data_IF_440105104962
#
_entry.id   IF_440105104962
#
_cell.length_a   1.000
_cell.length_b   1.000
_cell.length_c   1.000
_cell.angle_alpha   90.00
_cell.angle_beta   90.00
_cell.angle_gamma   90.00
#
_symmetry.space_group_name_H-M   'P 1'
#
loop_
_entity.id
_entity.type
_entity.pdbx_description
1 polymer ?
2 water ?
#
# COMPACT_ATOMS: atom_id res chain seq x y z
N UNK A 10 -12.78 -10.97 -16.77
CA UNK A 10 -13.67 -12.12 -16.45
C UNK A 10 -15.09 -11.67 -16.16
N UNK A 11 -15.63 -12.08 -15.02
CA UNK A 11 -16.99 -11.70 -14.64
C UNK A 11 -17.00 -10.53 -13.64
N UNK A 12 -17.94 -9.58 -13.81
CA UNK A 12 -18.03 -8.44 -12.91
C UNK A 12 -18.32 -8.85 -11.47
N UNK A 13 -17.76 -8.10 -10.53
CA UNK A 13 -17.92 -8.35 -9.10
C UNK A 13 -19.40 -8.56 -8.75
N UNK A 14 -20.26 -7.85 -9.50
CA UNK A 14 -21.70 -7.89 -9.32
C UNK A 14 -22.23 -9.31 -9.38
N UNK A 15 -21.72 -10.11 -10.31
CA UNK A 15 -22.20 -11.46 -10.43
C UNK A 15 -21.46 -12.46 -9.56
N UNK A 16 -21.21 -12.08 -8.31
CA UNK A 16 -20.54 -12.97 -7.38
C UNK A 16 -21.63 -13.85 -6.79
N UNK A 17 -22.86 -13.36 -6.80
CA UNK A 17 -23.97 -14.13 -6.25
C UNK A 17 -24.27 -15.41 -7.03
N UNK A 18 -23.72 -15.53 -8.22
CA UNK A 18 -23.94 -16.72 -9.03
C UNK A 18 -23.15 -17.92 -8.53
N UNK A 19 -22.35 -17.73 -7.48
CA UNK A 19 -21.51 -18.79 -6.93
C UNK A 19 -21.64 -18.94 -5.42
N UNK A 20 -21.25 -20.12 -4.93
CA UNK A 20 -21.30 -20.44 -3.51
C UNK A 20 -20.09 -19.90 -2.76
N UNK A 21 -20.08 -20.08 -1.45
CA UNK A 21 -18.97 -19.58 -0.66
C UNK A 21 -17.71 -20.37 -0.97
N UNK A 22 -17.86 -21.69 -1.15
CA UNK A 22 -16.72 -22.55 -1.45
C UNK A 22 -16.20 -22.29 -2.87
N UNK A 23 -17.12 -22.06 -3.80
CA UNK A 23 -16.75 -21.80 -5.19
C UNK A 23 -15.97 -20.50 -5.24
N UNK A 24 -16.47 -19.52 -4.50
CA UNK A 24 -15.81 -18.24 -4.44
C UNK A 24 -14.44 -18.43 -3.81
N UNK A 25 -14.39 -19.05 -2.63
CA UNK A 25 -13.09 -19.26 -2.01
C UNK A 25 -12.15 -19.97 -3.00
N UNK A 26 -12.66 -20.87 -3.82
CA UNK A 26 -11.80 -21.53 -4.78
C UNK A 26 -11.25 -20.52 -5.78
N UNK A 27 -12.12 -19.59 -6.18
CA UNK A 27 -11.78 -18.52 -7.11
C UNK A 27 -10.66 -17.68 -6.51
N UNK A 28 -10.85 -17.31 -5.25
CA UNK A 28 -9.87 -16.50 -4.50
C UNK A 28 -8.50 -17.17 -4.53
N UNK A 29 -8.46 -18.43 -4.12
CA UNK A 29 -7.22 -19.19 -4.12
C UNK A 29 -6.61 -19.14 -5.52
N UNK A 30 -7.43 -19.42 -6.53
CA UNK A 30 -6.98 -19.43 -7.90
C UNK A 30 -6.39 -18.10 -8.28
N UNK A 31 -7.05 -17.03 -7.87
CA UNK A 31 -6.57 -15.67 -8.22
C UNK A 31 -5.24 -15.39 -7.57
N UNK A 32 -5.12 -15.76 -6.30
CA UNK A 32 -3.89 -15.53 -5.58
C UNK A 32 -2.74 -16.38 -6.13
N UNK A 33 -3.07 -17.54 -6.67
CA UNK A 33 -2.02 -18.38 -7.20
C UNK A 33 -1.44 -17.77 -8.46
N UNK A 34 -2.32 -17.35 -9.36
CA UNK A 34 -1.89 -16.77 -10.60
C UNK A 34 -1.23 -15.42 -10.43
N UNK A 35 -1.64 -14.71 -9.38
CA UNK A 35 -1.09 -13.40 -9.05
C UNK A 35 0.38 -13.57 -8.70
N UNK A 36 0.63 -14.38 -7.68
CA UNK A 36 1.98 -14.65 -7.21
C UNK A 36 2.94 -14.94 -8.34
N UNK A 37 2.50 -15.79 -9.26
CA UNK A 37 3.37 -16.16 -10.36
C UNK A 37 3.42 -15.08 -11.43
N UNK A 38 2.48 -14.15 -11.34
CA UNK A 38 2.43 -13.04 -12.28
C UNK A 38 3.49 -12.02 -11.88
N UNK A 39 3.53 -11.71 -10.60
CA UNK A 39 4.51 -10.74 -10.12
C UNK A 39 5.92 -11.32 -10.20
N UNK A 40 6.04 -12.62 -9.93
CA UNK A 40 7.35 -13.27 -9.99
C UNK A 40 7.99 -13.09 -11.36
N UNK A 41 7.17 -13.11 -12.41
CA UNK A 41 7.68 -12.96 -13.77
C UNK A 41 7.86 -11.51 -14.14
N UNK A 42 7.02 -10.67 -13.56
CA UNK A 42 7.09 -9.25 -13.81
C UNK A 42 8.43 -8.77 -13.29
N UNK A 43 8.69 -9.00 -12.01
CA UNK A 43 9.95 -8.54 -11.43
C UNK A 43 11.11 -9.11 -12.23
N UNK A 44 11.04 -10.40 -12.49
CA UNK A 44 12.04 -11.14 -13.24
C UNK A 44 12.48 -10.38 -14.48
N UNK A 45 11.51 -9.73 -15.12
CA UNK A 45 11.75 -8.98 -16.33
C UNK A 45 11.47 -7.52 -16.03
N UNK A 46 12.51 -6.74 -15.76
CA UNK A 46 12.30 -5.33 -15.47
C UNK A 46 13.54 -4.49 -15.75
N UNK A 47 14.68 -4.95 -15.26
CA UNK A 47 15.93 -4.21 -15.50
C UNK A 47 15.85 -2.81 -14.92
N UNK A 48 14.96 -2.62 -13.94
CA UNK A 48 14.81 -1.33 -13.31
C UNK A 48 14.99 -1.47 -11.81
N UNK A 49 16.25 -1.39 -11.38
CA UNK A 49 16.61 -1.52 -9.97
C UNK A 49 15.83 -0.54 -9.09
N UNK A 50 14.52 -0.74 -9.00
CA UNK A 50 13.67 0.11 -8.19
C UNK A 50 12.25 -0.42 -8.23
N UNK A 51 11.75 -0.57 -9.45
CA UNK A 51 10.41 -1.07 -9.66
C UNK A 51 10.40 -2.58 -9.40
N UNK A 52 11.47 -3.25 -9.86
CA UNK A 52 11.62 -4.69 -9.66
C UNK A 52 11.63 -4.94 -8.17
N UNK A 53 12.09 -3.93 -7.43
CA UNK A 53 12.17 -3.97 -5.96
C UNK A 53 10.74 -3.94 -5.43
N UNK A 54 9.98 -2.92 -5.83
CA UNK A 54 8.58 -2.77 -5.42
C UNK A 54 7.84 -4.00 -5.87
N UNK A 55 7.97 -4.39 -7.12
CA UNK A 55 7.23 -5.55 -7.57
C UNK A 55 7.61 -6.83 -6.83
N UNK A 56 8.83 -6.89 -6.32
CA UNK A 56 9.29 -8.06 -5.58
C UNK A 56 8.75 -8.11 -4.15
N UNK A 57 8.71 -6.95 -3.48
CA UNK A 57 8.19 -6.90 -2.12
C UNK A 57 6.71 -7.22 -2.14
N UNK A 58 6.06 -6.76 -3.19
CA UNK A 58 4.63 -6.96 -3.37
C UNK A 58 4.35 -8.44 -3.61
N UNK A 59 5.24 -9.11 -4.34
CA UNK A 59 5.06 -10.54 -4.63
C UNK A 59 5.16 -11.38 -3.36
N UNK A 60 6.10 -11.01 -2.50
CA UNK A 60 6.34 -11.70 -1.24
C UNK A 60 5.15 -11.55 -0.31
N UNK A 61 4.73 -10.31 -0.15
CA UNK A 61 3.59 -9.97 0.69
C UNK A 61 2.39 -10.86 0.37
N UNK A 62 2.09 -11.03 -0.91
CA UNK A 62 0.95 -11.85 -1.30
C UNK A 62 1.20 -13.33 -1.38
N UNK A 63 2.37 -13.79 -0.93
CA UNK A 63 2.68 -15.23 -0.97
C UNK A 63 1.90 -15.98 0.08
N UNK A 64 1.70 -15.33 1.22
CA UNK A 64 0.98 -15.93 2.33
C UNK A 64 -0.53 -15.93 2.13
N UNK A 65 -1.03 -15.21 1.14
CA UNK A 65 -2.47 -15.14 0.89
C UNK A 65 -3.07 -16.51 0.55
N UNK A 66 -2.38 -17.26 -0.30
CA UNK A 66 -2.86 -18.56 -0.70
C UNK A 66 -3.01 -19.49 0.48
N UNK A 67 -1.91 -19.70 1.20
CA UNK A 67 -1.92 -20.57 2.36
C UNK A 67 -2.97 -20.10 3.37
N UNK A 68 -3.18 -18.79 3.47
CA UNK A 68 -4.18 -18.27 4.41
C UNK A 68 -5.59 -18.66 4.00
N UNK A 69 -5.87 -18.58 2.70
CA UNK A 69 -7.19 -18.93 2.20
C UNK A 69 -7.44 -20.42 2.29
N UNK A 70 -6.41 -21.21 1.98
CA UNK A 70 -6.53 -22.67 2.00
C UNK A 70 -6.85 -23.12 3.41
N UNK A 71 -6.38 -22.36 4.38
CA UNK A 71 -6.63 -22.68 5.77
C UNK A 71 -8.08 -22.43 6.09
N UNK A 72 -8.58 -21.27 5.66
CA UNK A 72 -9.97 -20.93 5.91
C UNK A 72 -10.87 -21.97 5.24
N UNK A 73 -10.65 -22.22 3.95
CA UNK A 73 -11.45 -23.19 3.23
C UNK A 73 -11.47 -24.53 3.95
N UNK A 74 -10.40 -24.82 4.66
CA UNK A 74 -10.26 -26.05 5.42
C UNK A 74 -11.04 -25.90 6.73
N UNK A 75 -11.09 -24.68 7.26
CA UNK A 75 -11.81 -24.38 8.48
C UNK A 75 -13.33 -24.39 8.30
N UNK A 76 -13.83 -24.01 7.12
CA UNK A 76 -15.28 -23.98 6.90
C UNK A 76 -15.73 -25.22 6.10
N UNK A 77 -14.78 -25.97 5.55
CA UNK A 77 -15.11 -27.16 4.76
C UNK A 77 -14.14 -28.30 5.06
N UNK A 78 -14.06 -28.72 6.33
CA UNK A 78 -13.16 -29.80 6.73
C UNK A 78 -13.33 -31.11 5.98
N UNK A 79 -12.24 -31.59 5.40
CA UNK A 79 -12.28 -32.84 4.67
C UNK A 79 -12.52 -32.71 3.17
N UNK A 80 -13.21 -31.64 2.76
CA UNK A 80 -13.51 -31.42 1.35
C UNK A 80 -12.41 -30.70 0.58
N UNK A 81 -12.01 -31.28 -0.54
CA UNK A 81 -10.95 -30.70 -1.36
C UNK A 81 -11.43 -29.44 -2.06
N UNK A 82 -10.50 -28.53 -2.30
CA UNK A 82 -10.82 -27.27 -2.96
C UNK A 82 -11.31 -27.52 -4.37
N UNK A 83 -12.32 -26.77 -4.77
CA UNK A 83 -12.86 -26.89 -6.11
C UNK A 83 -12.74 -25.54 -6.85
N UNK A 84 -12.16 -25.56 -8.03
CA UNK A 84 -12.00 -24.33 -8.80
C UNK A 84 -13.00 -24.23 -9.95
N UNK A 85 -13.92 -23.25 -9.89
CA UNK A 85 -14.89 -23.08 -10.96
C UNK A 85 -14.20 -22.56 -12.23
N UNK A 86 -14.78 -22.85 -13.41
CA UNK A 86 -14.20 -22.40 -14.66
C UNK A 86 -14.25 -20.88 -14.76
N UNK A 87 -15.36 -20.30 -14.30
CA UNK A 87 -15.50 -18.86 -14.37
C UNK A 87 -14.62 -18.17 -13.32
N UNK A 88 -14.44 -16.86 -13.49
CA UNK A 88 -13.64 -16.10 -12.56
C UNK A 88 -13.96 -14.61 -12.63
N UNK A 89 -13.96 -13.97 -11.46
CA UNK A 89 -14.26 -12.55 -11.36
C UNK A 89 -13.00 -11.72 -11.57
N UNK A 90 -13.13 -10.63 -12.30
CA UNK A 90 -12.01 -9.74 -12.53
C UNK A 90 -10.97 -10.27 -13.49
N UNK A 91 -9.96 -9.45 -13.84
CA UNK A 91 -8.92 -9.90 -14.77
C UNK A 91 -8.04 -11.03 -14.26
N UNK A 92 -7.75 -11.98 -15.13
CA UNK A 92 -6.92 -13.11 -14.77
C UNK A 92 -5.51 -12.89 -15.31
N UNK A 93 -4.62 -12.54 -14.39
CA UNK A 93 -3.22 -12.27 -14.71
C UNK A 93 -2.44 -13.53 -15.12
N UNK A 94 -1.87 -13.50 -16.31
CA UNK A 94 -1.08 -14.62 -16.80
C UNK A 94 0.38 -14.32 -16.53
N UNK A 95 1.21 -15.36 -16.32
CA UNK A 95 2.64 -15.13 -16.05
C UNK A 95 3.36 -14.48 -17.25
N UNK A 96 4.21 -13.49 -16.97
CA UNK A 96 4.92 -12.78 -18.04
C UNK A 96 6.16 -13.55 -18.45
N UNK A 97 6.15 -14.06 -19.69
CA UNK A 97 7.27 -14.82 -20.19
C UNK A 97 8.09 -14.10 -21.26
N UNK A 98 7.45 -13.15 -21.96
CA UNK A 98 8.10 -12.37 -23.01
C UNK A 98 9.07 -11.31 -22.48
N UNK A 99 9.84 -10.70 -23.38
CA UNK A 99 10.79 -9.68 -22.97
C UNK A 99 10.17 -8.29 -23.16
N UNK A 100 10.31 -7.46 -22.13
CA UNK A 100 9.78 -6.09 -22.17
C UNK A 100 10.74 -5.22 -22.95
N UNK A 101 10.27 -4.73 -24.10
CA UNK A 101 11.08 -3.93 -25.00
C UNK A 101 10.96 -2.43 -24.79
N UNK A 102 9.77 -1.99 -24.42
CA UNK A 102 9.53 -0.57 -24.22
C UNK A 102 8.84 -0.32 -22.90
N UNK A 103 8.87 0.93 -22.48
CA UNK A 103 8.24 1.34 -21.23
C UNK A 103 6.73 1.13 -21.30
N UNK A 104 6.14 1.25 -22.49
CA UNK A 104 4.70 1.07 -22.63
C UNK A 104 4.27 -0.31 -22.13
N UNK A 105 5.07 -1.33 -22.45
CA UNK A 105 4.84 -2.71 -22.04
C UNK A 105 4.84 -2.82 -20.52
N UNK A 106 5.73 -2.09 -19.86
CA UNK A 106 5.79 -2.10 -18.41
C UNK A 106 4.54 -1.38 -17.92
N UNK A 107 4.14 -0.33 -18.64
CA UNK A 107 2.96 0.45 -18.28
C UNK A 107 1.70 -0.40 -18.28
N UNK A 108 1.48 -1.11 -19.37
CA UNK A 108 0.32 -1.98 -19.53
C UNK A 108 0.22 -2.97 -18.37
N UNK A 109 1.27 -3.76 -18.18
CA UNK A 109 1.33 -4.77 -17.12
C UNK A 109 1.12 -4.21 -15.71
N UNK A 110 1.59 -2.99 -15.44
CA UNK A 110 1.37 -2.43 -14.10
C UNK A 110 -0.08 -1.96 -14.03
N UNK A 111 -0.62 -1.46 -15.14
CA UNK A 111 -2.00 -0.95 -15.17
C UNK A 111 -2.98 -2.08 -14.89
N UNK A 112 -2.75 -3.24 -15.50
CA UNK A 112 -3.59 -4.43 -15.31
C UNK A 112 -3.45 -4.99 -13.90
N UNK A 113 -2.26 -4.85 -13.32
CA UNK A 113 -2.01 -5.35 -11.98
C UNK A 113 -2.83 -4.59 -10.96
N UNK A 114 -2.86 -3.26 -11.08
CA UNK A 114 -3.63 -2.50 -10.11
C UNK A 114 -5.10 -2.75 -10.33
N UNK A 115 -5.45 -3.10 -11.56
CA UNK A 115 -6.84 -3.39 -11.90
C UNK A 115 -7.21 -4.66 -11.17
N UNK A 116 -6.36 -5.66 -11.29
CA UNK A 116 -6.58 -6.93 -10.62
C UNK A 116 -6.61 -6.74 -9.10
N UNK A 117 -5.79 -5.83 -8.57
CA UNK A 117 -5.78 -5.60 -7.13
C UNK A 117 -7.05 -4.86 -6.74
N UNK A 118 -7.56 -4.06 -7.67
CA UNK A 118 -8.77 -3.29 -7.47
C UNK A 118 -9.91 -4.27 -7.29
N UNK A 119 -10.12 -5.15 -8.26
CA UNK A 119 -11.22 -6.10 -8.12
C UNK A 119 -11.02 -7.05 -6.95
N UNK A 120 -9.77 -7.39 -6.59
CA UNK A 120 -9.49 -8.31 -5.49
C UNK A 120 -9.90 -7.78 -4.11
N UNK A 121 -9.51 -6.55 -3.79
CA UNK A 121 -9.86 -5.96 -2.51
C UNK A 121 -11.38 -5.83 -2.43
N UNK A 122 -11.99 -5.38 -3.52
CA UNK A 122 -13.44 -5.22 -3.57
C UNK A 122 -14.14 -6.56 -3.42
N UNK A 123 -13.44 -7.60 -3.85
CA UNK A 123 -13.92 -9.00 -3.77
C UNK A 123 -13.90 -9.41 -2.28
N UNK A 124 -12.76 -9.27 -1.62
CA UNK A 124 -12.63 -9.63 -0.22
C UNK A 124 -13.51 -8.81 0.70
N UNK A 125 -13.99 -7.68 0.18
CA UNK A 125 -14.88 -6.79 0.93
C UNK A 125 -16.25 -7.42 0.96
N UNK A 126 -16.65 -7.98 -0.18
CA UNK A 126 -17.95 -8.63 -0.29
C UNK A 126 -17.92 -9.95 0.45
N UNK A 127 -16.90 -10.77 0.19
CA UNK A 127 -16.76 -12.07 0.83
C UNK A 127 -16.80 -11.87 2.33
N UNK A 128 -16.36 -10.70 2.78
CA UNK A 128 -16.37 -10.41 4.20
C UNK A 128 -17.78 -10.38 4.75
N UNK A 129 -18.69 -9.79 3.99
CA UNK A 129 -20.08 -9.69 4.39
C UNK A 129 -20.84 -10.98 4.06
N UNK A 130 -20.42 -11.66 2.99
CA UNK A 130 -21.05 -12.90 2.53
C UNK A 130 -20.63 -14.10 3.41
N UNK A 131 -20.04 -13.81 4.57
CA UNK A 131 -19.61 -14.85 5.52
C UNK A 131 -19.88 -14.39 6.97
N UNK A 132 -20.09 -15.34 7.88
CA UNK A 132 -20.36 -15.01 9.28
C UNK A 132 -19.19 -15.39 10.18
N UNK A 133 -19.29 -14.99 11.45
CA UNK A 133 -18.25 -15.26 12.45
C UNK A 133 -17.16 -14.19 12.32
N UNK A 134 -17.04 -13.36 13.34
CA UNK A 134 -16.08 -12.25 13.35
C UNK A 134 -14.64 -12.60 12.98
N UNK A 135 -14.12 -13.71 13.49
CA UNK A 135 -12.76 -14.08 13.17
C UNK A 135 -12.56 -14.25 11.65
N UNK A 136 -13.51 -14.91 11.00
CA UNK A 136 -13.44 -15.13 9.56
C UNK A 136 -13.58 -13.84 8.73
N UNK A 137 -14.43 -12.94 9.18
CA UNK A 137 -14.64 -11.67 8.47
C UNK A 137 -13.43 -10.77 8.69
N UNK A 138 -12.64 -11.11 9.69
CA UNK A 138 -11.46 -10.33 9.99
C UNK A 138 -10.36 -10.69 8.99
N UNK A 139 -10.33 -11.96 8.58
CA UNK A 139 -9.37 -12.42 7.59
C UNK A 139 -9.68 -11.76 6.25
N UNK A 140 -10.96 -11.65 5.94
CA UNK A 140 -11.40 -11.05 4.68
C UNK A 140 -11.01 -9.58 4.64
N UNK A 141 -11.29 -8.89 5.74
CA UNK A 141 -10.98 -7.47 5.91
C UNK A 141 -9.47 -7.25 5.78
N UNK A 142 -8.69 -8.10 6.46
CA UNK A 142 -7.23 -8.01 6.41
C UNK A 142 -6.73 -8.18 4.97
N UNK A 143 -7.28 -9.18 4.28
CA UNK A 143 -6.93 -9.47 2.90
C UNK A 143 -7.31 -8.29 1.99
N UNK A 144 -8.53 -7.78 2.16
CA UNK A 144 -9.01 -6.63 1.38
C UNK A 144 -8.15 -5.36 1.58
N UNK A 145 -7.80 -5.03 2.82
CA UNK A 145 -6.99 -3.85 3.08
C UNK A 145 -5.57 -3.97 2.52
N UNK A 146 -5.03 -5.19 2.62
CA UNK A 146 -3.72 -5.50 2.09
C UNK A 146 -3.78 -5.30 0.57
N UNK A 147 -4.85 -5.80 -0.06
CA UNK A 147 -5.02 -5.67 -1.50
C UNK A 147 -5.22 -4.21 -1.89
N UNK A 148 -6.04 -3.52 -1.11
CA UNK A 148 -6.34 -2.11 -1.32
C UNK A 148 -5.01 -1.35 -1.29
N UNK A 149 -4.13 -1.73 -0.36
CA UNK A 149 -2.83 -1.10 -0.25
C UNK A 149 -1.91 -1.38 -1.42
N UNK A 150 -1.96 -2.60 -1.95
CA UNK A 150 -1.13 -2.97 -3.09
C UNK A 150 -1.63 -2.17 -4.31
N UNK A 151 -2.92 -1.89 -4.34
CA UNK A 151 -3.53 -1.13 -5.43
C UNK A 151 -2.96 0.28 -5.48
N UNK A 152 -2.88 0.95 -4.33
CA UNK A 152 -2.36 2.31 -4.29
C UNK A 152 -0.85 2.33 -4.58
N UNK A 153 -0.13 1.37 -4.03
CA UNK A 153 1.30 1.30 -4.28
C UNK A 153 1.50 1.16 -5.80
N UNK A 154 0.74 0.26 -6.42
CA UNK A 154 0.87 0.05 -7.86
C UNK A 154 0.58 1.28 -8.73
N UNK A 155 -0.41 2.07 -8.31
CA UNK A 155 -0.80 3.27 -9.05
C UNK A 155 0.28 4.35 -8.88
N UNK A 156 0.96 4.36 -7.73
CA UNK A 156 2.01 5.34 -7.54
C UNK A 156 3.05 5.03 -8.61
N UNK A 157 3.46 3.77 -8.67
CA UNK A 157 4.42 3.37 -9.68
C UNK A 157 3.94 3.81 -11.07
N UNK A 158 2.75 3.38 -11.43
CA UNK A 158 2.14 3.75 -12.70
C UNK A 158 2.18 5.26 -12.93
N UNK A 159 1.92 6.00 -11.84
CA UNK A 159 1.90 7.46 -11.84
C UNK A 159 3.28 8.03 -12.20
N UNK A 160 4.33 7.50 -11.58
CA UNK A 160 5.70 7.96 -11.81
C UNK A 160 6.28 7.40 -13.11
N UNK A 161 5.67 6.34 -13.64
CA UNK A 161 6.15 5.76 -14.88
C UNK A 161 5.67 6.58 -16.07
N UNK A 162 4.74 7.49 -15.81
CA UNK A 162 4.17 8.34 -16.86
C UNK A 162 5.11 9.49 -17.22
N UNK A 163 5.92 9.90 -16.25
CA UNK A 163 6.88 10.98 -16.45
C UNK A 163 7.99 10.50 -17.39
N UNK A 164 8.24 9.19 -17.35
CA UNK A 164 9.27 8.56 -18.16
C UNK A 164 9.24 8.97 -19.63
N UNK A 165 8.12 8.75 -20.31
CA UNK A 165 8.03 9.14 -21.71
C UNK A 165 7.16 10.38 -21.91
N UNK A 166 5.91 10.15 -22.33
CA UNK A 166 4.98 11.24 -22.61
C UNK A 166 5.52 12.25 -23.60
N UNK A 167 4.85 13.39 -23.73
CA UNK A 167 5.28 14.43 -24.67
C UNK A 167 5.18 15.83 -24.06
N UNK B 10 -0.71 18.71 15.53
CA UNK B 10 -0.54 19.83 14.55
C UNK B 10 -1.81 20.56 14.16
N UNK B 11 -1.69 21.44 13.16
CA UNK B 11 -2.82 22.23 12.64
C UNK B 11 -3.65 21.45 11.61
N UNK B 12 -4.94 21.78 11.47
CA UNK B 12 -5.81 21.08 10.50
C UNK B 12 -5.36 21.25 9.06
N UNK B 13 -5.70 20.28 8.21
CA UNK B 13 -5.33 20.32 6.80
C UNK B 13 -5.92 21.54 6.08
N UNK B 14 -7.07 22.00 6.53
CA UNK B 14 -7.73 23.14 5.89
C UNK B 14 -6.91 24.42 5.87
N UNK B 15 -5.99 24.56 6.82
CA UNK B 15 -5.20 25.78 6.89
C UNK B 15 -3.82 25.83 6.21
N UNK B 16 -3.64 25.00 5.17
CA UNK B 16 -2.42 24.95 4.38
C UNK B 16 -2.48 26.22 3.50
N UNK B 17 -3.69 26.72 3.30
CA UNK B 17 -3.92 27.92 2.51
C UNK B 17 -3.27 29.16 3.16
N UNK B 18 -2.92 29.04 4.44
CA UNK B 18 -2.30 30.15 5.14
C UNK B 18 -0.78 30.12 5.04
N UNK B 19 -0.24 29.06 4.43
CA UNK B 19 1.21 28.91 4.26
C UNK B 19 1.62 29.05 2.80
N UNK B 20 2.87 29.42 2.55
CA UNK B 20 3.34 29.53 1.17
C UNK B 20 3.77 28.15 0.67
N UNK B 21 3.82 28.00 -0.65
CA UNK B 21 4.23 26.75 -1.27
C UNK B 21 5.62 26.30 -0.78
N UNK B 22 6.53 27.23 -0.56
CA UNK B 22 7.86 26.82 -0.10
C UNK B 22 7.84 26.27 1.30
N UNK B 23 7.05 26.88 2.16
CA UNK B 23 6.97 26.40 3.52
C UNK B 23 6.23 25.04 3.52
N UNK B 24 5.25 24.89 2.64
CA UNK B 24 4.54 23.63 2.57
C UNK B 24 5.47 22.51 2.10
N UNK B 25 6.43 22.85 1.25
CA UNK B 25 7.36 21.85 0.76
C UNK B 25 8.36 21.55 1.84
N UNK B 26 8.81 22.59 2.54
CA UNK B 26 9.77 22.42 3.61
C UNK B 26 9.15 21.70 4.79
N UNK B 27 7.83 21.81 4.87
CA UNK B 27 7.05 21.18 5.94
C UNK B 27 6.99 19.67 5.65
N UNK B 28 6.80 19.34 4.38
CA UNK B 28 6.73 17.96 3.91
C UNK B 28 8.06 17.26 4.15
N UNK B 29 9.15 17.94 3.80
CA UNK B 29 10.45 17.35 3.96
C UNK B 29 10.62 16.98 5.42
N UNK B 30 10.44 17.96 6.31
CA UNK B 30 10.55 17.71 7.76
C UNK B 30 9.66 16.54 8.20
N UNK B 31 8.39 16.60 7.81
CA UNK B 31 7.43 15.56 8.15
C UNK B 31 7.95 14.21 7.66
N UNK B 32 8.48 14.21 6.44
CA UNK B 32 9.01 12.99 5.83
C UNK B 32 10.21 12.43 6.59
N UNK B 33 11.00 13.32 7.19
CA UNK B 33 12.18 12.91 7.96
C UNK B 33 11.72 12.37 9.30
N UNK B 34 10.65 12.98 9.83
CA UNK B 34 10.12 12.54 11.10
C UNK B 34 9.52 11.15 11.03
N UNK B 35 8.77 10.87 9.97
CA UNK B 35 8.17 9.56 9.81
C UNK B 35 9.26 8.52 9.65
N UNK B 36 10.28 8.88 8.88
CA UNK B 36 11.39 8.00 8.61
C UNK B 36 12.05 7.49 9.88
N UNK B 37 12.44 8.40 10.76
CA UNK B 37 13.08 7.99 12.00
C UNK B 37 12.07 7.35 12.93
N UNK B 38 10.82 7.78 12.82
CA UNK B 38 9.73 7.23 13.62
C UNK B 38 9.61 5.74 13.33
N UNK B 39 9.35 5.43 12.07
CA UNK B 39 9.20 4.05 11.62
C UNK B 39 10.47 3.27 11.91
N UNK B 40 11.61 3.95 11.86
CA UNK B 40 12.88 3.30 12.12
C UNK B 40 12.90 2.86 13.58
N UNK B 41 12.60 3.80 14.48
CA UNK B 41 12.57 3.54 15.90
C UNK B 41 11.43 2.60 16.33
N UNK B 42 10.30 2.64 15.63
CA UNK B 42 9.16 1.78 15.95
C UNK B 42 9.53 0.33 15.71
N UNK B 43 9.99 0.05 14.49
CA UNK B 43 10.38 -1.29 14.09
C UNK B 43 11.50 -1.85 14.94
N UNK B 44 12.38 -0.97 15.41
CA UNK B 44 13.51 -1.37 16.24
C UNK B 44 13.03 -2.12 17.49
N UNK B 45 11.95 -1.61 18.06
CA UNK B 45 11.36 -2.17 19.27
C UNK B 45 10.06 -2.89 18.96
N UNK B 46 10.14 -4.13 18.49
CA UNK B 46 8.94 -4.88 18.16
C UNK B 46 8.98 -6.32 18.62
N UNK B 47 10.04 -7.02 18.24
CA UNK B 47 10.20 -8.42 18.61
C UNK B 47 9.10 -9.29 18.00
N UNK B 48 8.33 -8.72 17.08
CA UNK B 48 7.27 -9.46 16.40
C UNK B 48 7.67 -9.79 14.97
N UNK B 49 8.02 -11.06 14.75
CA UNK B 49 8.44 -11.56 13.44
C UNK B 49 7.33 -11.49 12.36
N UNK B 50 7.00 -10.28 11.92
CA UNK B 50 5.94 -10.10 10.93
C UNK B 50 5.63 -8.62 10.76
N UNK B 51 5.46 -7.94 11.89
CA UNK B 51 5.16 -6.51 11.90
C UNK B 51 6.42 -5.72 11.64
N UNK B 52 7.51 -6.07 12.34
CA UNK B 52 8.78 -5.38 12.18
C UNK B 52 9.18 -5.26 10.72
N UNK B 53 8.85 -6.28 9.92
CA UNK B 53 9.19 -6.24 8.49
C UNK B 53 8.45 -5.11 7.79
N UNK B 54 7.11 -5.15 7.83
CA UNK B 54 6.28 -4.12 7.21
C UNK B 54 6.69 -2.72 7.59
N UNK B 55 6.97 -2.50 8.86
CA UNK B 55 7.36 -1.18 9.32
C UNK B 55 8.70 -0.77 8.74
N UNK B 56 9.62 -1.72 8.63
CA UNK B 56 10.93 -1.42 8.08
C UNK B 56 10.80 -0.97 6.63
N UNK B 57 9.99 -1.70 5.87
CA UNK B 57 9.80 -1.35 4.47
C UNK B 57 9.15 0.04 4.32
N UNK B 58 8.40 0.45 5.34
CA UNK B 58 7.76 1.76 5.30
C UNK B 58 8.78 2.85 5.57
N UNK B 59 9.82 2.52 6.35
CA UNK B 59 10.86 3.50 6.66
C UNK B 59 11.61 3.86 5.37
N UNK B 60 11.86 2.86 4.52
CA UNK B 60 12.58 3.08 3.26
C UNK B 60 11.83 4.01 2.35
N UNK B 61 10.52 3.76 2.24
CA UNK B 61 9.67 4.58 1.40
C UNK B 61 9.72 6.05 1.81
N UNK B 62 9.76 6.30 3.11
CA UNK B 62 9.82 7.67 3.60
C UNK B 62 11.19 8.27 3.33
N UNK B 63 12.17 7.40 3.16
CA UNK B 63 13.55 7.81 2.90
C UNK B 63 13.64 8.49 1.54
N UNK B 64 13.03 7.83 0.55
CA UNK B 64 13.02 8.30 -0.81
C UNK B 64 12.13 9.50 -0.97
N UNK B 65 11.03 9.55 -0.20
CA UNK B 65 10.14 10.69 -0.32
C UNK B 65 10.92 11.97 -0.06
N UNK B 66 11.84 11.94 0.91
CA UNK B 66 12.62 13.13 1.20
C UNK B 66 13.54 13.48 0.05
N UNK B 67 14.16 12.46 -0.53
CA UNK B 67 15.06 12.67 -1.65
C UNK B 67 14.28 13.39 -2.78
N UNK B 68 13.09 12.89 -3.07
CA UNK B 68 12.29 13.48 -4.13
C UNK B 68 11.85 14.89 -3.79
N UNK B 69 11.49 15.10 -2.54
CA UNK B 69 11.05 16.42 -2.10
C UNK B 69 12.21 17.42 -2.04
N UNK B 70 13.40 16.94 -1.68
CA UNK B 70 14.61 17.77 -1.60
C UNK B 70 14.99 18.26 -2.99
N UNK B 71 14.74 17.39 -3.97
CA UNK B 71 14.99 17.66 -5.38
C UNK B 71 14.00 18.69 -5.94
N UNK B 72 12.71 18.39 -5.83
CA UNK B 72 11.69 19.31 -6.32
C UNK B 72 11.89 20.70 -5.75
N UNK B 73 12.07 20.76 -4.44
CA UNK B 73 12.28 22.02 -3.75
C UNK B 73 13.43 22.79 -4.39
N UNK B 74 14.51 22.11 -4.69
CA UNK B 74 15.64 22.80 -5.31
C UNK B 74 15.27 23.34 -6.68
N UNK B 75 14.48 22.55 -7.42
CA UNK B 75 14.00 22.91 -8.74
C UNK B 75 13.16 24.18 -8.65
N UNK B 76 12.19 24.19 -7.71
CA UNK B 76 11.34 25.36 -7.55
C UNK B 76 12.09 26.51 -6.85
N UNK B 77 13.16 26.21 -6.11
CA UNK B 77 13.93 27.27 -5.42
C UNK B 77 15.44 27.07 -5.54
N UNK B 78 16.03 27.47 -6.69
CA UNK B 78 17.47 27.34 -6.93
C UNK B 78 18.39 28.11 -6.00
N UNK B 79 19.46 27.45 -5.57
CA UNK B 79 20.42 28.09 -4.69
C UNK B 79 19.93 28.42 -3.29
N UNK B 80 18.73 27.98 -2.96
CA UNK B 80 18.15 28.24 -1.65
C UNK B 80 18.40 27.09 -0.67
N UNK B 81 18.39 27.41 0.61
CA UNK B 81 18.58 26.41 1.65
C UNK B 81 17.25 26.16 2.33
N UNK B 82 16.75 24.93 2.22
CA UNK B 82 15.46 24.57 2.83
C UNK B 82 15.36 25.09 4.27
N UNK B 83 14.37 25.96 4.53
CA UNK B 83 14.16 26.49 5.88
C UNK B 83 12.87 25.89 6.45
N UNK B 84 13.03 24.87 7.28
CA UNK B 84 11.91 24.18 7.91
C UNK B 84 11.08 25.09 8.79
N UNK B 85 9.77 25.20 8.51
CA UNK B 85 8.89 26.06 9.30
C UNK B 85 8.74 25.53 10.71
N UNK B 86 8.43 26.43 11.63
CA UNK B 86 8.29 26.04 13.01
C UNK B 86 6.88 25.58 13.32
N UNK B 87 6.08 25.43 12.27
CA UNK B 87 4.68 24.98 12.40
C UNK B 87 4.43 23.82 11.43
N UNK B 88 3.46 22.97 11.74
CA UNK B 88 3.18 21.84 10.86
C UNK B 88 1.70 21.45 10.78
N UNK B 89 1.36 20.62 9.79
CA UNK B 89 -0.01 20.17 9.62
C UNK B 89 -0.10 18.69 10.01
N UNK B 90 -1.21 18.27 10.61
CA UNK B 90 -1.35 16.88 10.99
C UNK B 90 -0.48 16.55 12.18
N UNK B 91 -0.55 15.31 12.70
CA UNK B 91 0.25 14.88 13.85
C UNK B 91 1.73 14.70 13.51
N UNK B 92 2.61 15.04 14.45
CA UNK B 92 4.04 14.89 14.24
C UNK B 92 4.57 13.79 15.15
N UNK B 93 4.84 12.64 14.55
CA UNK B 93 5.35 11.48 15.27
C UNK B 93 6.80 11.64 15.69
N UNK B 94 7.09 11.26 16.93
CA UNK B 94 8.44 11.36 17.47
C UNK B 94 8.98 9.94 17.59
N UNK B 95 10.32 9.77 17.46
CA UNK B 95 10.91 8.44 17.55
C UNK B 95 10.72 7.82 18.93
N UNK B 96 10.28 6.56 18.96
CA UNK B 96 10.07 5.86 20.22
C UNK B 96 11.39 5.55 20.90
N UNK B 97 11.53 6.00 22.13
CA UNK B 97 12.76 5.76 22.88
C UNK B 97 12.55 4.66 23.92
N UNK B 98 11.44 4.74 24.64
CA UNK B 98 11.12 3.75 25.66
C UNK B 98 11.01 2.35 25.09
N UNK B 99 10.42 1.44 25.86
CA UNK B 99 10.26 0.06 25.40
C UNK B 99 8.78 -0.29 25.37
N UNK B 100 8.43 -1.23 24.50
CA UNK B 100 7.05 -1.66 24.38
C UNK B 100 6.74 -2.78 25.39
N UNK B 101 6.15 -2.39 26.51
CA UNK B 101 5.81 -3.31 27.58
C UNK B 101 4.63 -4.20 27.22
N UNK B 102 3.53 -3.57 26.83
CA UNK B 102 2.29 -4.27 26.50
C UNK B 102 1.97 -4.22 25.01
N UNK B 103 1.16 -5.18 24.56
CA UNK B 103 0.76 -5.22 23.16
C UNK B 103 0.00 -3.94 22.89
N UNK B 104 -0.60 -3.40 23.96
CA UNK B 104 -1.38 -2.17 23.89
C UNK B 104 -0.58 -0.99 23.36
N UNK B 105 0.71 -0.94 23.70
CA UNK B 105 1.58 0.14 23.25
C UNK B 105 1.68 0.11 21.73
N UNK B 106 1.85 -1.09 21.17
CA UNK B 106 1.95 -1.28 19.72
C UNK B 106 0.73 -0.65 19.08
N UNK B 107 -0.43 -0.99 19.61
CA UNK B 107 -1.70 -0.47 19.10
C UNK B 107 -1.63 1.05 19.08
N UNK B 108 -1.37 1.63 20.24
CA UNK B 108 -1.28 3.07 20.39
C UNK B 108 -0.43 3.72 19.31
N UNK B 109 0.69 3.11 18.96
CA UNK B 109 1.59 3.64 17.94
C UNK B 109 1.09 3.40 16.53
N UNK B 110 0.45 2.26 16.31
CA UNK B 110 -0.08 1.91 15.00
C UNK B 110 -1.31 2.73 14.67
N UNK B 111 -2.07 3.10 15.69
CA UNK B 111 -3.28 3.88 15.47
C UNK B 111 -2.87 5.30 15.10
N UNK B 112 -1.84 5.81 15.76
CA UNK B 112 -1.35 7.15 15.47
C UNK B 112 -0.59 7.22 14.16
N UNK B 113 0.10 6.14 13.80
CA UNK B 113 0.85 6.12 12.56
C UNK B 113 -0.13 6.32 11.39
N UNK B 114 -1.18 5.50 11.33
CA UNK B 114 -2.16 5.58 10.25
C UNK B 114 -2.90 6.89 10.30
N UNK B 115 -2.97 7.46 11.49
CA UNK B 115 -3.62 8.73 11.67
C UNK B 115 -2.73 9.77 10.97
N UNK B 116 -1.41 9.58 11.02
CA UNK B 116 -0.49 10.50 10.36
C UNK B 116 -0.42 10.29 8.84
N UNK B 117 -0.56 9.04 8.40
CA UNK B 117 -0.52 8.68 6.98
C UNK B 117 -1.78 9.18 6.26
N UNK B 118 -2.92 9.07 6.94
CA UNK B 118 -4.22 9.50 6.42
C UNK B 118 -4.21 11.00 6.11
N UNK B 119 -3.62 11.77 7.03
CA UNK B 119 -3.52 13.23 6.86
C UNK B 119 -2.42 13.60 5.86
N UNK B 120 -1.35 12.81 5.79
CA UNK B 120 -0.25 13.07 4.87
C UNK B 120 -0.71 12.96 3.43
N UNK B 121 -1.67 12.06 3.19
CA UNK B 121 -2.22 11.86 1.86
C UNK B 121 -3.04 13.10 1.50
N UNK B 122 -3.84 13.55 2.46
CA UNK B 122 -4.66 14.75 2.26
C UNK B 122 -3.74 15.92 1.95
N UNK B 123 -2.58 15.95 2.61
CA UNK B 123 -1.60 16.99 2.41
C UNK B 123 -1.08 17.04 0.97
N UNK B 124 -0.75 15.90 0.40
CA UNK B 124 -0.24 15.89 -0.96
C UNK B 124 -1.32 16.11 -2.01
N UNK B 125 -2.54 15.65 -1.73
CA UNK B 125 -3.65 15.82 -2.67
C UNK B 125 -3.91 17.30 -2.86
N UNK B 126 -3.89 18.02 -1.75
CA UNK B 126 -4.10 19.46 -1.76
C UNK B 126 -2.88 20.13 -2.39
N UNK B 127 -1.70 19.61 -2.09
CA UNK B 127 -0.46 20.18 -2.64
C UNK B 127 -0.42 20.00 -4.16
N UNK B 128 -1.15 19.00 -4.64
CA UNK B 128 -1.23 18.70 -6.05
C UNK B 128 -1.97 19.83 -6.74
N UNK B 129 -2.95 20.38 -6.03
CA UNK B 129 -3.74 21.47 -6.55
C UNK B 129 -2.94 22.77 -6.54
N UNK B 130 -2.30 23.10 -5.41
CA UNK B 130 -1.51 24.33 -5.28
C UNK B 130 -0.21 24.29 -6.10
N UNK B 131 -0.15 23.41 -7.09
CA UNK B 131 1.03 23.30 -7.94
C UNK B 131 0.63 23.12 -9.41
N UNK B 132 1.46 23.62 -10.32
CA UNK B 132 1.18 23.53 -11.75
C UNK B 132 2.20 22.61 -12.42
N UNK B 133 2.18 22.56 -13.75
CA UNK B 133 3.11 21.72 -14.49
C UNK B 133 2.84 20.25 -14.17
N UNK B 134 2.22 19.54 -15.11
CA UNK B 134 1.85 18.14 -14.93
C UNK B 134 2.87 17.19 -14.31
N UNK B 135 4.17 17.47 -14.49
CA UNK B 135 5.19 16.58 -13.92
C UNK B 135 5.20 16.62 -12.39
N UNK B 136 5.08 17.82 -11.83
CA UNK B 136 5.04 18.01 -10.39
C UNK B 136 3.71 17.51 -9.82
N UNK B 137 2.69 17.47 -10.66
CA UNK B 137 1.41 16.97 -10.20
C UNK B 137 1.48 15.47 -9.99
N UNK B 138 2.13 14.76 -10.91
CA UNK B 138 2.28 13.31 -10.79
C UNK B 138 3.02 12.98 -9.51
N UNK B 139 4.10 13.72 -9.29
CA UNK B 139 4.95 13.58 -8.11
C UNK B 139 4.12 13.64 -6.82
N UNK B 140 3.30 14.68 -6.70
CA UNK B 140 2.47 14.81 -5.52
C UNK B 140 1.49 13.63 -5.52
N UNK B 141 0.99 13.30 -6.70
CA UNK B 141 0.06 12.19 -6.82
C UNK B 141 0.72 10.90 -6.35
N UNK B 142 1.98 10.72 -6.73
CA UNK B 142 2.73 9.55 -6.31
C UNK B 142 2.76 9.48 -4.77
N UNK B 143 3.23 10.57 -4.14
CA UNK B 143 3.32 10.66 -2.68
C UNK B 143 1.98 10.43 -1.98
N UNK B 144 0.89 10.91 -2.58
CA UNK B 144 -0.39 10.69 -1.97
C UNK B 144 -0.70 9.20 -2.05
N UNK B 145 -0.42 8.55 -3.19
CA UNK B 145 -0.71 7.13 -3.31
C UNK B 145 0.11 6.27 -2.34
N UNK B 146 1.40 6.57 -2.23
CA UNK B 146 2.23 5.82 -1.31
C UNK B 146 1.71 5.99 0.12
N UNK B 147 1.37 7.22 0.49
CA UNK B 147 0.84 7.50 1.82
C UNK B 147 -0.46 6.72 2.09
N UNK B 148 -1.38 6.75 1.13
CA UNK B 148 -2.65 6.05 1.30
C UNK B 148 -2.34 4.58 1.42
N UNK B 149 -1.39 4.13 0.61
CA UNK B 149 -0.96 2.75 0.65
C UNK B 149 -0.51 2.36 2.05
N UNK B 150 0.26 3.23 2.72
CA UNK B 150 0.71 2.89 4.07
C UNK B 150 -0.45 2.86 5.04
N UNK B 151 -1.54 3.54 4.68
CA UNK B 151 -2.71 3.58 5.55
C UNK B 151 -3.31 2.19 5.70
N UNK B 152 -3.61 1.58 4.55
CA UNK B 152 -4.21 0.24 4.49
C UNK B 152 -3.27 -0.82 5.05
N UNK B 153 -2.00 -0.71 4.71
CA UNK B 153 -0.99 -1.63 5.22
C UNK B 153 -1.02 -1.64 6.75
N UNK B 154 -1.01 -0.45 7.34
CA UNK B 154 -1.03 -0.32 8.78
C UNK B 154 -2.38 -0.76 9.33
N UNK B 155 -3.46 -0.35 8.67
CA UNK B 155 -4.78 -0.73 9.14
C UNK B 155 -4.88 -2.26 9.22
N UNK B 156 -4.35 -2.96 8.21
CA UNK B 156 -4.38 -4.42 8.21
C UNK B 156 -3.79 -5.01 9.49
N UNK B 157 -2.53 -4.72 9.76
CA UNK B 157 -1.88 -5.24 10.96
C UNK B 157 -2.52 -4.71 12.24
N UNK B 158 -3.17 -3.55 12.14
CA UNK B 158 -3.82 -2.96 13.30
C UNK B 158 -4.86 -3.87 13.94
N UNK B 159 -5.92 -4.18 13.18
CA UNK B 159 -7.03 -5.02 13.65
C UNK B 159 -6.60 -6.36 14.27
N UNK B 160 -5.56 -6.96 13.70
CA UNK B 160 -5.04 -8.23 14.19
C UNK B 160 -4.51 -8.05 15.62
N UNK B 161 -3.55 -7.15 15.80
CA UNK B 161 -2.98 -6.92 17.11
C UNK B 161 -4.05 -6.66 18.19
N UNK B 162 -5.08 -5.92 17.81
CA UNK B 162 -6.17 -5.56 18.70
C UNK B 162 -6.97 -6.76 19.21
N UNK B 163 -7.33 -7.64 18.29
CA UNK B 163 -8.08 -8.83 18.64
C UNK B 163 -7.19 -9.94 19.21
N UNK B 164 -5.92 -9.62 19.43
CA UNK B 164 -4.98 -10.59 19.99
C UNK B 164 -4.98 -11.84 19.12
N UNK B 165 -4.90 -11.66 17.81
CA UNK B 165 -4.90 -12.75 16.84
C UNK B 165 -3.64 -12.62 16.00
N UNK B 166 -3.02 -13.73 15.64
CA UNK B 166 -1.79 -13.66 14.86
C UNK B 166 -1.98 -14.33 13.48
N UNK B 167 -2.40 -13.51 12.51
CA UNK B 167 -2.68 -13.93 11.12
C UNK B 167 -3.81 -14.93 11.03
#
# INVERSE_FOLDING_TARGET
>A
GSTIQEVREGLPIEKMADFSLEELLGMAIKAEIGAREFYKSLAEKIKIEALKEKINWLAEEEKKHEALLRKLYSQMFPGKEVVFPKEHIGPELQPVARELEKVQDIIDLIRWAMKAEEIAAEFYLKLEEMVKEEEKKRLMRYLADMERGHYYTLRAEYELLLNWEMYSQMMHIGP
>B
GSTIQEVREGLPIEKMADFSLEELLGMAIKAEIGAREFYKSLAEKIKIEALKEKINWLAEEEKKHEALLRKLYSQMFPGKEVVFPKEHIGPELQPVARELEKVQDIIDLIRWAMKAEEIAAEFYLKLEEMVKEEEKKRLMRYLADMERGHYYTLRAEYELLLNWEMYSQMMHIGP
#
